data_IF_629136271190
#
_entry.id   IF_629136271190
#
_cell.length_a   1.000
_cell.length_b   1.000
_cell.length_c   1.000
_cell.angle_alpha   90.00
_cell.angle_beta   90.00
_cell.angle_gamma   90.00
#
_symmetry.space_group_name_H-M   'P 1'
#
loop_
_entity.id
_entity.type
_entity.pdbx_description
1 polymer ?
#
# COMPACT_ATOMS: atom_id res chain seq x y z
N UNK A 1 55.21 57.93 1.08
CA UNK A 1 55.05 57.33 0.29
C UNK A 1 54.82 55.71 0.34
N UNK A 2 55.99 55.26 0.82
CA UNK A 2 55.48 53.76 1.63
C UNK A 2 53.95 53.64 2.46
N UNK A 3 54.18 54.08 3.69
CA UNK A 3 53.13 53.66 4.11
C UNK A 3 51.58 53.83 4.17
N UNK A 4 51.66 55.05 3.06
CA UNK A 4 50.00 55.54 2.44
C UNK A 4 49.77 54.11 1.74
N UNK A 5 51.15 53.85 0.65
CA UNK A 5 50.55 52.34 -0.28
C UNK A 5 49.72 51.39 0.39
N UNK A 6 50.71 51.32 1.72
CA UNK A 6 50.17 49.92 2.66
C UNK A 6 49.22 50.15 3.50
N UNK A 7 48.60 51.11 3.90
CA UNK A 7 47.00 51.71 4.31
C UNK A 7 46.02 51.48 3.26
N UNK A 8 46.44 51.98 1.72
CA UNK A 8 45.17 51.81 1.17
C UNK A 8 45.04 50.23 0.48
N UNK A 9 46.65 49.27 0.18
CA UNK A 9 45.83 48.24 0.30
C UNK A 9 45.47 47.14 1.54
N UNK A 10 45.58 47.87 2.59
CA UNK A 10 44.98 47.26 3.78
C UNK A 10 43.17 47.61 3.86
N UNK A 11 43.05 48.63 3.50
CA UNK A 11 41.65 49.43 3.02
C UNK A 11 40.92 47.95 1.79
N UNK A 12 41.79 48.16 0.93
CA UNK A 12 41.28 47.63 -0.80
C UNK A 12 40.84 46.18 -0.22
N UNK A 13 41.95 45.48 1.09
CA UNK A 13 41.97 43.70 0.85
C UNK A 13 40.57 43.84 2.15
N UNK A 14 40.92 44.75 3.08
CA UNK A 14 39.53 44.40 4.39
C UNK A 14 38.10 44.99 3.25
N UNK A 15 37.99 46.15 2.55
CA UNK A 15 36.96 46.01 1.38
C UNK A 15 36.64 44.48 0.49
N UNK A 16 37.52 43.79 -0.09
CA UNK A 16 37.36 42.78 -0.28
C UNK A 16 36.91 41.52 0.24
N UNK A 17 37.27 41.37 1.45
CA UNK A 17 36.83 40.31 2.32
C UNK A 17 35.89 40.63 2.83
N UNK A 18 35.03 41.87 3.30
CA UNK A 18 33.51 42.64 3.74
C UNK A 18 33.07 42.11 2.24
N UNK A 19 33.48 42.23 0.82
CA UNK A 19 31.99 41.70 -0.14
C UNK A 19 32.17 40.39 -0.35
N UNK A 20 33.57 39.73 -0.20
CA UNK A 20 32.79 37.87 0.08
C UNK A 20 32.51 37.73 1.20
N UNK A 21 32.40 38.26 2.11
CA UNK A 21 31.67 37.53 3.11
C UNK A 21 30.37 38.10 2.63
N UNK A 22 29.64 39.10 2.39
CA UNK A 22 28.60 39.63 1.91
C UNK A 22 27.49 39.13 0.77
N UNK A 23 28.89 38.20 0.22
CA UNK A 23 27.92 37.56 -1.05
C UNK A 23 28.16 36.24 -0.71
N UNK A 24 28.70 35.90 -0.16
CA UNK A 24 29.04 34.45 -0.05
C UNK A 24 29.35 33.39 1.30
N UNK A 25 28.73 34.59 2.35
CA UNK A 25 28.75 34.29 3.77
C UNK A 25 27.59 33.37 4.20
N UNK A 26 26.71 33.62 3.14
CA UNK A 26 25.07 32.82 3.45
C UNK A 26 25.91 31.42 3.07
N UNK A 27 26.12 31.41 1.55
CA UNK A 27 26.35 29.91 0.81
C UNK A 27 27.04 29.45 2.14
N UNK A 28 28.57 29.96 2.22
CA UNK A 28 29.20 28.84 3.15
C UNK A 28 28.99 28.69 4.52
N UNK A 29 27.85 29.18 4.94
CA UNK A 29 27.07 28.81 6.33
C UNK A 29 25.80 27.64 6.18
N UNK A 30 25.77 27.91 4.72
CA UNK A 30 24.66 26.77 4.27
C UNK A 30 25.04 25.41 3.88
N UNK A 31 26.24 25.59 3.59
CA UNK A 31 27.33 24.43 3.48
C UNK A 31 27.16 23.57 4.39
N UNK A 32 27.49 24.50 5.36
CA UNK A 32 28.04 24.55 6.85
C UNK A 32 26.95 23.48 7.76
N UNK A 33 25.74 24.52 7.71
CA UNK A 33 24.78 23.60 8.16
C UNK A 33 24.19 22.59 7.89
N UNK A 34 23.96 21.86 6.23
CA UNK A 34 24.02 21.14 5.82
C UNK A 34 25.35 19.85 5.99
N UNK A 35 25.85 20.27 6.12
CA UNK A 35 27.04 19.50 6.98
C UNK A 35 27.17 19.14 8.06
N UNK A 36 26.45 19.86 8.87
CA UNK A 36 26.88 19.29 10.72
C UNK A 36 25.42 19.19 10.61
N UNK A 37 24.00 19.34 10.46
CA UNK A 37 22.83 18.96 10.26
C UNK A 37 22.27 18.54 9.28
N UNK A 38 23.19 17.31 8.42
CA UNK A 38 22.39 16.05 6.94
C UNK A 38 20.71 16.60 7.45
N UNK A 39 19.79 16.39 6.28
CA UNK A 39 18.22 16.33 6.67
C UNK A 39 18.03 14.88 6.93
N UNK A 40 17.02 15.23 7.70
CA UNK A 40 16.39 13.28 8.06
C UNK A 40 16.25 12.87 6.25
N UNK A 41 16.76 11.86 6.41
CA UNK A 41 16.62 11.05 4.91
C UNK A 41 14.87 10.66 4.95
N UNK A 42 14.40 11.34 3.95
CA UNK A 42 12.81 11.17 3.58
C UNK A 42 12.80 9.55 2.63
N UNK A 43 13.75 8.81 2.78
CA UNK A 43 13.95 7.85 1.88
C UNK A 43 14.87 6.59 2.83
N UNK A 44 13.92 6.05 3.35
CA UNK A 44 14.87 5.02 4.26
C UNK A 44 14.74 3.77 3.78
N UNK A 45 15.77 2.96 3.33
CA UNK A 45 15.86 1.70 2.58
C UNK A 45 15.11 0.89 2.99
N UNK A 46 14.83 1.00 4.69
CA UNK A 46 13.78 0.23 5.37
C UNK A 46 12.36 0.22 4.74
N UNK A 47 11.73 1.73 4.62
CA UNK A 47 10.64 2.28 4.17
C UNK A 47 10.58 1.50 3.04
N UNK A 48 11.36 1.76 2.20
CA UNK A 48 10.84 0.74 0.80
C UNK A 48 11.27 -0.87 0.98
N UNK A 49 11.97 -1.28 1.64
CA UNK A 49 11.49 -2.88 1.72
C UNK A 49 10.19 -3.28 2.20
N UNK A 50 10.11 -1.97 3.46
CA UNK A 50 8.48 -2.24 3.96
C UNK A 50 7.46 -2.19 3.05
N UNK A 51 7.35 -1.37 2.33
CA UNK A 51 6.62 -1.32 1.05
C UNK A 51 6.94 -2.33 -0.04
N UNK A 52 7.94 -2.54 -0.05
CA UNK A 52 7.89 -4.02 -1.03
C UNK A 52 7.34 -5.53 -0.47
N UNK A 53 7.54 -5.42 0.60
CA UNK A 53 7.24 -6.70 1.99
C UNK A 53 5.77 -6.43 1.86
N UNK A 54 4.80 -5.56 1.63
CA UNK A 54 3.53 -5.19 2.04
C UNK A 54 2.99 -5.64 0.42
N UNK A 55 3.49 -5.29 -1.02
CA UNK A 55 2.79 -5.57 -1.81
C UNK A 55 3.16 -6.25 -2.00
N UNK A 56 4.41 -7.23 -2.05
CA UNK A 56 4.38 -8.89 -1.59
C UNK A 56 3.48 -9.61 -1.35
N UNK A 57 3.10 -9.23 0.27
CA UNK A 57 1.82 -9.93 0.33
C UNK A 57 0.88 -9.80 0.01
N UNK A 58 0.55 -8.28 -0.49
CA UNK A 58 -0.91 -8.28 -0.85
C UNK A 58 -1.30 -9.21 -2.37
N UNK A 59 -0.43 -9.52 -3.39
CA UNK A 59 0.30 -10.36 -4.01
C UNK A 59 -0.26 -11.28 -4.07
N UNK A 60 0.42 -12.26 -2.97
CA UNK A 60 0.01 -13.36 -2.26
C UNK A 60 -1.04 -13.79 -2.48
N UNK A 61 -1.86 -12.89 -1.25
CA UNK A 61 -2.99 -12.81 -0.56
C UNK A 61 -4.21 -13.03 -1.81
N UNK A 62 -4.13 -12.32 -2.93
CA UNK A 62 -4.81 -12.10 -4.06
C UNK A 62 -4.66 -13.44 -5.15
N UNK A 63 -3.61 -13.54 -5.06
CA UNK A 63 -3.41 -14.68 -6.06
C UNK A 63 -4.17 -15.96 -4.78
N UNK A 64 -3.92 -16.52 -4.30
CA UNK A 64 -4.52 -17.41 -3.41
C UNK A 64 -6.33 -16.89 -3.13
N UNK A 65 -6.69 -16.25 -3.18
CA UNK A 65 -8.07 -15.75 -3.34
C UNK A 65 -8.46 -16.42 -4.69
N UNK A 66 -7.81 -15.54 -5.89
CA UNK A 66 -8.17 -16.16 -7.07
C UNK A 66 -8.06 -17.40 -7.30
N UNK A 67 -7.27 -18.32 -6.82
CA UNK A 67 -6.82 -19.71 -7.05
C UNK A 67 -8.18 -19.98 -6.34
N UNK A 68 -8.80 -19.93 -5.12
CA UNK A 68 -9.77 -20.46 -4.44
C UNK A 68 -11.16 -20.36 -5.12
N UNK A 69 -11.24 -19.64 -5.86
CA UNK A 69 -12.93 -18.89 -6.57
C UNK A 69 -12.53 -19.72 -7.62
N UNK A 70 -11.35 -19.83 -8.42
CA UNK A 70 -11.36 -20.86 -9.69
C UNK A 70 -11.55 -22.39 -8.94
N UNK A 71 -11.40 -22.42 -8.25
CA UNK A 71 -11.00 -24.06 -7.75
C UNK A 71 -12.54 -24.44 -7.53
N UNK A 72 -13.66 -23.35 -6.75
CA UNK A 72 -14.95 -23.31 -6.48
C UNK A 72 -15.28 -23.54 -8.30
N UNK A 73 -15.37 -22.85 -9.06
CA UNK A 73 -15.36 -22.45 -10.50
C UNK A 73 -16.24 -24.18 -11.26
N UNK A 74 -14.64 -24.25 -11.21
CA UNK A 74 -14.60 -26.08 -11.56
C UNK A 74 -15.02 -26.97 -10.46
N UNK A 75 -15.37 -27.05 -9.71
CA UNK A 75 -15.73 -27.76 -9.00
C UNK A 75 -17.41 -27.56 -8.97
N UNK A 76 -18.12 -26.44 -9.39
CA UNK A 76 -19.37 -25.80 -9.11
C UNK A 76 -19.80 -27.11 -11.56
N UNK A 77 -18.66 -26.92 -12.05
CA UNK A 77 -19.17 -27.06 -13.34
C UNK A 77 -18.24 -28.92 -13.55
N UNK A 78 -17.92 -29.33 -12.67
CA UNK A 78 -17.93 -30.66 -12.68
C UNK A 78 -18.72 -31.31 -12.05
N UNK A 79 -19.95 -30.50 -11.39
CA UNK A 79 -21.04 -31.06 -10.58
C UNK A 79 -22.39 -30.76 -12.02
N UNK A 80 -22.48 -30.33 -12.98
CA UNK A 80 -23.01 -29.99 -13.73
C UNK A 80 -23.82 -28.82 -13.93
N UNK A 81 -23.33 -27.90 -12.73
CA UNK A 81 -23.88 -26.48 -13.01
C UNK A 81 -23.14 -25.75 -13.92
N UNK A 82 -24.16 -24.06 -14.65
CA UNK A 82 -23.97 -23.99 -15.51
C UNK A 82 -23.23 -22.99 -14.82
N UNK A 83 -21.90 -22.62 -15.02
CA UNK A 83 -21.02 -21.68 -14.37
C UNK A 83 -19.98 -20.47 -15.27
N UNK A 84 -20.79 -20.33 -16.77
CA UNK A 84 -20.05 -20.27 -17.90
C UNK A 84 -19.74 -19.25 -18.01
N UNK A 85 -21.20 -18.06 -17.55
CA UNK A 85 -21.15 -16.72 -17.47
C UNK A 85 -20.47 -16.11 -16.27
N UNK A 86 -19.79 -16.98 -15.14
CA UNK A 86 -18.76 -16.38 -14.28
C UNK A 86 -17.82 -16.84 -14.36
N UNK A 87 -17.46 -17.78 -15.18
CA UNK A 87 -15.76 -18.04 -15.55
C UNK A 87 -15.57 -17.28 -17.11
N UNK A 88 -16.43 -16.24 -17.29
CA UNK A 88 -16.36 -15.05 -18.24
C UNK A 88 -15.63 -14.16 -17.64
N UNK A 89 -15.75 -14.04 -16.14
CA UNK A 89 -15.32 -12.52 -15.31
C UNK A 89 -14.01 -13.15 -14.93
N UNK A 90 -13.80 -13.86 -14.81
CA UNK A 90 -12.90 -14.54 -14.06
C UNK A 90 -11.25 -13.72 -15.05
N UNK A 91 -11.01 -13.53 -15.96
CA UNK A 91 -10.15 -13.01 -16.90
C UNK A 91 -10.25 -11.61 -16.50
N UNK A 92 -11.65 -10.79 -16.02
CA UNK A 92 -11.36 -9.12 -15.57
C UNK A 92 -10.92 -9.34 -14.18
N UNK A 93 -10.84 -10.27 -13.36
CA UNK A 93 -10.66 -10.33 -11.87
C UNK A 93 -9.01 -10.26 -12.19
N UNK A 94 -8.48 -11.49 -13.19
CA UNK A 94 -7.36 -11.53 -13.35
C UNK A 94 -6.39 -10.29 -13.86
N UNK A 95 -7.12 -9.52 -15.16
CA UNK A 95 -6.45 -7.83 -15.38
C UNK A 95 -6.53 -6.80 -14.31
N UNK A 96 -7.55 -6.83 -13.24
CA UNK A 96 -7.29 -6.23 -11.87
C UNK A 96 -6.24 -6.71 -11.03
N UNK A 97 -6.10 -7.78 -11.23
CA UNK A 97 -4.94 -8.21 -10.10
C UNK A 97 -3.54 -7.90 -10.48
N UNK A 98 -3.47 -8.09 -12.21
CA UNK A 98 -2.45 -7.66 -12.69
C UNK A 98 -1.85 -6.03 -12.34
N UNK A 99 -2.88 -5.48 -12.40
CA UNK A 99 -2.75 -3.86 -12.64
C UNK A 99 -2.73 -3.26 -10.88
N UNK A 100 -2.67 -4.37 -9.65
CA UNK A 100 -2.87 -4.42 -8.31
C UNK A 100 -3.79 -3.37 -8.06
N UNK A 101 -5.00 -3.25 -8.74
CA UNK A 101 -6.11 -2.86 -8.01
C UNK A 101 -7.13 -4.42 -7.57
N UNK A 102 -6.27 -4.56 -6.16
CA UNK A 102 -6.53 -5.35 -5.14
C UNK A 102 -7.89 -5.30 -4.87
N UNK A 103 -8.30 -4.08 -4.74
CA UNK A 103 -9.95 -4.00 -3.84
C UNK A 103 -11.02 -3.99 -4.73
N UNK A 104 -10.93 -3.76 -5.77
CA UNK A 104 -11.79 -4.19 -7.30
C UNK A 104 -11.61 -5.62 -7.38
N UNK A 105 -10.36 -6.09 -7.59
CA UNK A 105 -10.45 -7.70 -7.92
C UNK A 105 -10.72 -8.69 -7.05
N UNK A 106 -10.76 -8.05 -5.90
CA UNK A 106 -11.49 -8.95 -4.67
C UNK A 106 -13.22 -8.66 -4.58
N UNK A 107 -13.20 -7.61 -4.79
CA UNK A 107 -14.85 -7.04 -5.06
C UNK A 107 -15.74 -8.21 -5.95
N UNK A 108 -15.01 -8.23 -7.71
CA UNK A 108 -15.39 -9.44 -8.65
C UNK A 108 -15.46 -10.43 -7.86
N UNK A 109 -14.17 -10.82 -7.45
CA UNK A 109 -14.01 -12.61 -6.68
C UNK A 109 -15.37 -12.80 -5.87
N UNK A 110 -15.58 -11.95 -4.91
CA UNK A 110 -16.88 -12.12 -3.61
C UNK A 110 -17.84 -12.31 -5.00
N UNK A 111 -18.22 -11.09 -6.01
CA UNK A 111 -19.53 -11.29 -6.57
C UNK A 111 -19.48 -12.28 -7.77
N UNK A 112 -18.27 -13.24 -7.21
CA UNK A 112 -18.40 -14.31 -8.80
C UNK A 112 -18.58 -15.81 -7.86
N UNK A 113 -17.98 -15.73 -6.24
CA UNK A 113 -18.11 -16.18 -5.20
C UNK A 113 -19.54 -16.78 -4.45
N UNK A 114 -20.21 -15.48 -4.36
CA UNK A 114 -21.22 -15.93 -3.84
C UNK A 114 -22.28 -16.12 -4.89
N UNK A 115 -22.39 -16.15 -6.72
CA UNK A 115 -23.19 -16.36 -7.39
C UNK A 115 -22.82 -18.10 -7.63
N UNK A 116 -21.72 -18.79 -6.90
CA UNK A 116 -21.78 -20.46 -7.36
C UNK A 116 -22.59 -20.49 -6.67
N UNK A 117 -23.08 -21.76 -7.33
CA UNK A 117 -24.30 -22.70 -6.38
C UNK A 117 -23.57 -23.22 -5.32
N UNK A 118 -24.30 -23.16 -4.46
CA UNK A 118 -23.79 -24.18 -3.05
C UNK A 118 -24.56 -25.11 -3.41
N UNK A 119 -24.02 -26.22 -2.75
CA UNK A 119 -24.54 -27.35 -1.79
C UNK A 119 -25.37 -27.04 -0.99
N UNK A 120 -26.90 -27.55 -1.20
CA UNK A 120 -28.08 -27.10 -0.24
C UNK A 120 -27.77 -27.83 0.89
N UNK A 121 -26.96 -27.31 1.78
CA UNK A 121 -26.98 -28.23 3.34
C UNK A 121 -28.59 -28.34 3.87
N UNK A 122 -28.92 -29.80 3.77
CA UNK A 122 -30.23 -30.05 5.03
C UNK A 122 -29.98 -29.10 5.90
N UNK A 123 -30.98 -28.09 5.94
CA UNK A 123 -31.16 -27.49 7.50
C UNK A 123 -31.60 -28.56 7.86
N UNK A 124 -31.37 -29.12 8.71
CA UNK A 124 -31.90 -30.28 10.05
C UNK A 124 -32.60 -29.36 10.88
N UNK A 125 -33.67 -28.57 10.53
CA UNK A 125 -34.44 -27.80 11.61
C UNK A 125 -34.26 -28.42 12.23
N UNK A 126 -33.85 -27.97 13.33
CA UNK A 126 -34.15 -28.62 14.93
C UNK A 126 -35.46 -28.76 15.08
N UNK A 127 -35.95 -30.25 15.05
CA UNK A 127 -37.28 -30.45 15.63
C UNK A 127 -37.18 -30.66 16.76
N UNK A 128 -38.22 -29.83 17.20
CA UNK A 128 -38.35 -29.56 18.96
C UNK A 128 -37.26 -29.41 20.03
N UNK A 129 -37.66 -27.85 20.21
CA UNK A 129 -37.63 -27.71 21.63
C UNK A 129 -38.73 -27.08 21.76
N UNK A 130 -39.74 -27.92 22.15
CA UNK A 130 -41.12 -27.43 22.87
C UNK A 130 -40.66 -26.43 24.39
N UNK A 131 -40.73 -25.36 23.72
CA UNK A 131 -40.83 -24.36 25.15
C UNK A 131 -42.05 -24.78 26.24
N UNK A 132 -42.19 -25.10 26.49
CA UNK A 132 -43.43 -25.59 27.83
C UNK A 132 -42.70 -24.48 28.83
N UNK A 133 -42.97 -23.31 28.73
CA UNK A 133 -42.40 -22.39 29.87
C UNK A 133 -44.24 -21.77 30.09
N UNK A 134 -45.17 -22.63 30.31
CA UNK A 134 -46.22 -22.36 30.72
C UNK A 134 -46.66 -23.19 32.26
N UNK A 135 -45.88 -23.43 33.17
CA UNK A 135 -45.98 -23.96 34.05
C UNK A 135 -47.16 -22.89 35.05
N UNK A 136 -48.18 -23.89 35.14
CA UNK A 136 -49.65 -23.40 35.82
C UNK A 136 -48.62 -23.12 37.53
N UNK A 137 -49.68 -21.50 37.50
CA UNK A 137 -49.45 -20.89 38.58
C UNK A 137 -50.62 -21.11 39.73
N UNK A 138 -50.58 -21.85 40.67
CA UNK A 138 -51.14 -22.14 41.86
C UNK A 138 -51.22 -20.52 42.65
#
# INVERSE_FOLDING_TARGET
MKNLKRLLALIVVSAALGWVYANFGGRVREIYEKRAYPSIRSDSPLAEDLKRSVEARRDREYLQEFRRVSAKLQDASARGHDVSRLASRMPSAARLGRRRKYKWGKVLLNSIEVRIPRETTPVVRAADSSDSYLGERK
#
